data_IF_641174114576
#
_entry.id   IF_641174114576
#
_cell.length_a   1.000
_cell.length_b   1.000
_cell.length_c   1.000
_cell.angle_alpha   90.00
_cell.angle_beta   90.00
_cell.angle_gamma   90.00
#
_symmetry.space_group_name_H-M   'P 1'
#
loop_
_entity.id
_entity.type
_entity.pdbx_description
1 polymer ?
#
# COMPACT_ATOMS: atom_id res chain seq x y z
N UNK A 1 -14.09 -21.43 -9.60
CA UNK A 1 -13.85 -21.47 -8.61
C UNK A 1 -12.16 -20.93 -8.44
N UNK A 2 -12.09 -19.03 -7.96
CA UNK A 2 -10.86 -18.31 -8.03
C UNK A 2 -10.25 -18.85 -6.90
N UNK A 3 -9.33 -19.93 -6.79
CA UNK A 3 -8.58 -20.03 -5.71
C UNK A 3 -7.18 -18.41 -6.05
N UNK A 4 -7.36 -17.97 -5.20
CA UNK A 4 -6.69 -16.96 -4.64
C UNK A 4 -5.21 -17.50 -4.23
N UNK A 5 -4.09 -18.26 -5.02
CA UNK A 5 -2.62 -18.10 -4.12
C UNK A 5 -1.90 -17.68 -3.01
N UNK A 6 -1.49 -17.74 -2.14
CA UNK A 6 -0.95 -16.97 -0.66
C UNK A 6 -0.05 -16.39 -1.35
N UNK A 7 0.73 -16.23 -2.81
CA UNK A 7 2.29 -15.71 -3.37
C UNK A 7 1.96 -14.99 -4.21
N UNK A 8 1.58 -13.82 -4.25
CA UNK A 8 1.20 -12.41 -5.34
C UNK A 8 2.25 -11.79 -4.73
N UNK A 9 4.20 -11.43 -5.67
CA UNK A 9 5.07 -10.22 -5.04
C UNK A 9 4.71 -9.30 -6.22
N UNK A 10 5.84 -8.46 -6.10
CA UNK A 10 5.57 -6.72 -5.85
C UNK A 10 4.83 -5.99 -6.75
N UNK A 11 3.89 -6.91 -7.82
CA UNK A 11 2.88 -6.00 -8.54
C UNK A 11 1.46 -5.56 -7.91
N UNK A 12 0.74 -6.02 -7.11
CA UNK A 12 0.31 -5.20 -5.93
C UNK A 12 0.07 -4.57 -5.48
N UNK A 13 1.77 -3.86 -5.12
CA UNK A 13 1.88 -2.72 -4.16
C UNK A 13 1.79 -1.73 -5.05
N UNK A 14 2.14 -2.08 -6.51
CA UNK A 14 2.43 -0.46 -7.38
C UNK A 14 0.75 0.05 -7.31
N UNK A 15 0.30 -0.99 -8.20
CA UNK A 15 -1.34 -0.89 -8.36
C UNK A 15 -2.20 -0.32 -7.11
N UNK A 16 -1.32 -0.65 -5.74
CA UNK A 16 -2.43 -0.13 -4.61
C UNK A 16 -1.42 0.95 -4.47
N UNK A 17 -0.61 1.86 -4.55
CA UNK A 17 0.01 2.96 -4.52
C UNK A 17 -0.99 3.35 -5.35
N UNK A 18 -1.02 3.61 -6.26
CA UNK A 18 -1.23 4.43 -7.53
C UNK A 18 -3.09 4.19 -7.42
N UNK A 19 -3.42 3.50 -7.05
CA UNK A 19 -4.82 3.40 -6.52
C UNK A 19 -5.56 4.54 -5.09
N UNK A 20 -4.17 4.29 -4.62
CA UNK A 20 -4.53 5.00 -2.99
C UNK A 20 -4.12 6.91 -3.52
N UNK A 21 -3.02 6.74 -4.17
CA UNK A 21 -3.03 8.23 -5.10
C UNK A 21 -4.02 7.98 -5.93
N UNK A 22 -5.09 7.77 -6.21
CA UNK A 22 -5.61 8.37 -7.23
C UNK A 22 -7.28 8.32 -6.59
N UNK A 23 -7.40 7.73 -5.72
CA UNK A 23 -8.27 8.02 -4.41
C UNK A 23 -8.69 9.22 -3.54
N UNK A 24 -7.04 9.38 -2.84
CA UNK A 24 -6.83 9.78 -1.81
C UNK A 24 -7.58 8.96 -0.38
N UNK A 25 -7.91 7.76 -0.93
CA UNK A 25 -8.16 6.77 0.50
C UNK A 25 -7.75 5.30 0.35
N UNK A 26 -7.13 5.07 1.53
CA UNK A 26 -6.45 3.95 1.97
C UNK A 26 -7.51 2.96 2.64
N UNK A 27 -7.33 1.62 2.45
CA UNK A 27 -8.19 0.75 3.53
C UNK A 27 -7.29 0.07 4.71
N UNK A 28 -8.09 -0.29 5.37
CA UNK A 28 -7.00 -0.94 6.62
C UNK A 28 -6.59 -1.85 6.13
N UNK A 29 -6.57 -2.92 5.69
CA UNK A 29 -6.01 -3.74 5.02
C UNK A 29 -4.78 -3.61 4.31
N UNK A 30 -5.00 -2.43 3.69
CA UNK A 30 -3.98 -2.08 2.88
C UNK A 30 -2.82 -1.07 3.22
N UNK A 31 -2.82 -0.36 4.76
CA UNK A 31 -2.34 0.14 5.23
C UNK A 31 -1.46 -0.66 6.18
N UNK A 32 -1.72 -2.42 5.93
CA UNK A 32 -1.06 -2.99 7.14
C UNK A 32 -0.30 -4.24 6.15
N UNK A 33 -0.73 -4.02 4.93
CA UNK A 33 0.01 -4.83 3.22
C UNK A 33 1.43 -3.85 3.29
N UNK A 34 1.21 -2.36 3.19
CA UNK A 34 1.82 -1.55 3.00
C UNK A 34 2.99 -1.71 4.04
N UNK A 35 2.37 -1.44 5.25
CA UNK A 35 3.58 -1.43 6.60
C UNK A 35 4.22 -2.69 6.43
N UNK A 36 3.87 -3.94 6.49
CA UNK A 36 4.40 -4.95 6.60
C UNK A 36 5.10 -5.51 5.59
N UNK A 37 5.19 -4.71 3.70
CA UNK A 37 6.02 -5.39 2.72
C UNK A 37 6.99 -3.77 3.40
N UNK A 38 7.15 -3.05 3.94
CA UNK A 38 8.11 -2.07 4.93
C UNK A 38 9.10 -2.21 5.01
N UNK A 39 8.51 -3.14 6.33
CA UNK A 39 8.75 -3.67 7.27
C UNK A 39 9.92 -5.35 7.36
N UNK A 40 9.27 -5.49 6.17
CA UNK A 40 10.16 -7.07 5.43
C UNK A 40 11.19 -6.69 4.99
N UNK A 41 11.49 -5.26 4.43
CA UNK A 41 12.93 -4.81 3.48
C UNK A 41 12.89 -5.93 2.36
N UNK A 42 12.23 -6.69 1.74
CA UNK A 42 12.59 -7.68 0.98
C UNK A 42 11.53 -7.71 -0.25
N UNK A 43 10.63 -7.25 -0.66
CA UNK A 43 9.51 -7.33 -1.71
C UNK A 43 9.36 -5.54 -2.02
N UNK A 44 10.35 -5.08 -1.70
CA UNK A 44 9.74 -3.55 -1.97
C UNK A 44 11.05 -2.93 -2.46
N UNK A 45 11.29 -2.29 -3.67
CA UNK A 45 12.50 -1.07 -3.93
C UNK A 45 12.44 -0.06 -3.45
N UNK A 46 13.58 0.58 -3.56
CA UNK A 46 13.63 1.95 -2.80
C UNK A 46 13.06 3.08 -3.38
N UNK A 47 11.91 2.74 -4.70
CA UNK A 47 11.41 3.58 -5.42
C UNK A 47 10.32 3.60 -4.81
N UNK A 48 9.32 2.45 -4.78
CA UNK A 48 8.61 1.90 -3.90
C UNK A 48 8.34 2.33 -2.39
N UNK A 49 9.21 2.30 -1.97
CA UNK A 49 9.60 2.69 -0.18
C UNK A 49 9.29 3.89 -0.37
N UNK A 50 10.13 5.03 -1.14
CA UNK A 50 9.59 6.39 -1.61
C UNK A 50 8.09 7.05 -1.48
N UNK A 51 7.67 6.39 -2.21
CA UNK A 51 6.26 6.01 -2.77
C UNK A 51 5.13 5.47 -1.52
N UNK A 52 5.19 4.85 -0.58
CA UNK A 52 4.90 4.06 0.59
C UNK A 52 4.59 5.24 1.57
N UNK A 53 6.24 6.11 2.17
CA UNK A 53 6.31 7.10 2.73
C UNK A 53 5.35 8.24 2.48
N UNK A 54 5.58 8.46 0.94
CA UNK A 54 4.71 9.48 0.78
C UNK A 54 2.81 9.85 1.13
N UNK A 55 2.38 7.81 0.79
CA UNK A 55 0.97 8.21 1.27
C UNK A 55 1.09 7.96 2.81
N UNK A 56 2.05 7.50 3.71
CA UNK A 56 2.25 7.72 4.95
C UNK A 56 2.07 9.04 5.71
N UNK A 57 3.11 9.93 4.68
CA UNK A 57 3.14 11.36 5.29
C UNK A 57 1.69 12.25 4.62
N UNK A 58 0.87 12.09 3.63
CA UNK A 58 -0.41 11.90 3.18
C UNK A 58 -1.26 11.92 4.61
N UNK A 59 -1.58 10.33 4.82
CA UNK A 59 -1.94 10.16 5.90
C UNK A 59 -2.29 11.11 7.17
N UNK A 60 -1.10 11.18 7.44
CA UNK A 60 -0.32 11.82 8.66
C UNK A 60 -0.79 13.83 8.35
N UNK A 61 -0.78 14.26 7.07
CA UNK A 61 -1.30 15.48 6.95
C UNK A 61 -3.13 15.23 6.24
N UNK A 62 -3.46 14.55 6.98
CA UNK A 62 -4.69 14.24 6.55
C UNK A 62 -5.44 14.36 5.37
N UNK A 63 -4.81 14.27 4.49
CA UNK A 63 -4.73 14.47 2.94
C UNK A 63 -5.27 12.96 2.37
N UNK A 64 -4.95 12.20 2.82
CA UNK A 64 -6.11 10.66 2.68
C UNK A 64 -6.30 10.05 3.40
N UNK A 65 -7.42 9.59 3.25
CA UNK A 65 -8.65 9.45 4.85
C UNK A 65 -8.50 7.68 4.26
N UNK A 66 -8.33 7.08 5.86
CA UNK A 66 -8.89 6.10 6.13
C UNK A 66 -9.83 5.52 6.46
N UNK A 67 -10.08 4.18 5.33
CA UNK A 67 -11.62 3.75 5.45
C UNK A 67 -11.16 2.57 5.44
N UNK A 68 -12.39 2.15 6.39
CA UNK A 68 -13.04 0.62 6.84
C UNK A 68 -13.82 -0.50 5.79
N UNK A 69 -13.26 -0.84 4.61
CA UNK A 69 -13.91 -1.60 4.00
C UNK A 69 -13.11 -3.11 3.74
#
# INVERSE_FOLDING_TARGET
MAKQSPNQPPIKVKEMIERILESAEIRRQELMELTTALLADKYITEEQRREINRIFDQIQAARITIVDE
#
